data_IF_086323350986
#
_entry.id   IF_086323350986
#
_cell.length_a   1.000
_cell.length_b   1.000
_cell.length_c   1.000
_cell.angle_alpha   90.00
_cell.angle_beta   90.00
_cell.angle_gamma   90.00
#
_symmetry.space_group_name_H-M   'P 1'
#
loop_
_entity.id
_entity.type
_entity.pdbx_description
1 polymer ?
#
# COMPACT_ATOMS: atom_id res chain seq x y z
N UNK A 1 -29.13 -45.84 8.72
CA UNK A 1 -28.31 -45.02 9.65
C UNK A 1 -27.53 -44.60 8.10
N UNK A 2 -28.45 -43.25 7.73
CA UNK A 2 -27.53 -43.14 6.12
C UNK A 2 -27.72 -40.93 6.26
N UNK A 3 -27.85 -40.52 7.44
CA UNK A 3 -28.01 -39.31 7.39
C UNK A 3 -26.73 -38.53 8.29
N UNK A 4 -25.56 -38.85 8.76
CA UNK A 4 -24.50 -38.67 9.43
C UNK A 4 -23.64 -37.97 7.84
N UNK A 5 -23.71 -39.15 6.87
CA UNK A 5 -22.99 -38.95 5.18
C UNK A 5 -23.20 -37.55 4.47
N UNK A 6 -24.58 -37.22 4.61
CA UNK A 6 -24.86 -36.29 3.62
C UNK A 6 -24.36 -34.59 4.36
N UNK A 7 -24.48 -34.72 6.07
CA UNK A 7 -24.10 -33.36 6.06
C UNK A 7 -22.32 -33.34 6.11
N UNK A 8 -21.76 -34.31 6.63
CA UNK A 8 -20.39 -34.45 6.43
C UNK A 8 -20.19 -34.17 4.60
N UNK A 9 -20.55 -34.46 3.52
CA UNK A 9 -20.41 -34.11 2.33
C UNK A 9 -21.28 -32.46 1.80
N UNK A 10 -22.03 -31.80 2.45
CA UNK A 10 -22.37 -30.50 2.49
C UNK A 10 -21.32 -29.52 2.95
N UNK A 11 -20.71 -29.89 4.39
CA UNK A 11 -19.50 -29.10 4.82
C UNK A 11 -18.65 -29.43 4.14
N UNK A 12 -18.12 -30.36 3.68
CA UNK A 12 -17.22 -30.32 2.31
C UNK A 12 -16.83 -29.73 1.04
N UNK A 13 -18.33 -29.25 0.63
CA UNK A 13 -18.87 -28.51 -0.35
C UNK A 13 -18.80 -27.19 0.34
N UNK A 14 -19.11 -26.85 1.32
CA UNK A 14 -19.35 -25.34 1.79
C UNK A 14 -17.41 -24.83 1.80
N UNK A 15 -16.66 -25.74 2.82
CA UNK A 15 -14.90 -25.72 2.82
C UNK A 15 -14.48 -25.18 1.19
N UNK A 16 -15.12 -26.13 0.17
CA UNK A 16 -14.26 -26.17 -1.17
C UNK A 16 -14.83 -24.46 -1.66
N UNK A 17 -16.22 -24.24 -1.97
CA UNK A 17 -16.52 -23.27 -2.12
C UNK A 17 -16.36 -21.98 -1.66
N UNK A 18 -15.85 -22.00 -0.22
CA UNK A 18 -14.88 -21.02 0.84
C UNK A 18 -13.37 -20.67 0.06
N UNK A 19 -12.48 -21.92 -0.12
CA UNK A 19 -11.38 -21.92 -0.89
C UNK A 19 -11.14 -21.60 -1.93
N UNK A 20 -12.14 -21.62 -3.24
CA UNK A 20 -12.39 -21.49 -4.49
C UNK A 20 -12.03 -19.58 -4.22
N UNK A 21 -13.08 -19.02 -3.04
CA UNK A 21 -13.35 -17.92 -3.71
C UNK A 21 -12.34 -16.80 -3.26
N UNK A 22 -11.49 -17.84 -2.11
CA UNK A 22 -10.20 -17.23 -1.24
C UNK A 22 -9.33 -17.23 -2.71
N UNK A 23 -8.83 -18.04 -3.35
CA UNK A 23 -8.14 -18.48 -4.26
C UNK A 23 -8.52 -17.55 -5.71
N UNK A 24 -9.76 -16.99 -5.48
CA UNK A 24 -9.75 -15.83 -7.18
C UNK A 24 -9.41 -14.47 -6.54
N UNK A 25 -9.39 -14.74 -4.57
CA UNK A 25 -8.99 -13.40 -4.43
C UNK A 25 -7.64 -12.97 -4.67
N UNK A 26 -6.54 -14.44 -4.11
CA UNK A 26 -5.29 -14.49 -4.19
C UNK A 26 -4.46 -14.33 -5.79
N UNK A 27 -5.59 -15.31 -6.79
CA UNK A 27 -4.93 -14.97 -8.28
C UNK A 27 -4.39 -13.43 -8.62
N UNK A 28 -5.58 -12.71 -8.41
CA UNK A 28 -5.21 -11.16 -8.96
C UNK A 28 -3.79 -10.74 -8.66
N UNK A 29 -3.14 -11.11 -7.69
CA UNK A 29 -1.80 -10.46 -7.09
C UNK A 29 -0.74 -10.83 -7.66
N UNK A 30 -0.35 -10.44 -9.34
CA UNK A 30 0.81 -11.08 -9.48
C UNK A 30 0.91 -9.90 -10.47
N UNK A 31 0.04 -8.98 -10.89
CA UNK A 31 0.56 -7.86 -11.00
C UNK A 31 0.97 -7.11 -10.49
N UNK A 32 2.14 -6.43 -10.66
CA UNK A 32 2.54 -5.33 -10.25
C UNK A 32 1.53 -4.39 -10.15
N UNK A 33 0.81 -3.92 -8.95
CA UNK A 33 0.35 -2.82 -8.29
C UNK A 33 1.21 -1.80 -8.69
N UNK A 34 1.34 -1.04 -9.41
CA UNK A 34 1.79 0.48 -9.63
C UNK A 34 0.21 0.81 -9.14
N UNK A 35 0.93 1.00 -7.88
CA UNK A 35 -1.48 1.68 -7.19
C UNK A 35 -1.06 3.18 -7.89
N UNK A 36 -1.65 3.64 -8.46
CA UNK A 36 -2.19 4.39 -9.44
C UNK A 36 -3.07 5.57 -7.52
N UNK A 37 -1.92 5.79 -7.13
CA UNK A 37 -2.19 6.85 -5.66
C UNK A 37 -2.43 8.27 -6.52
N UNK A 38 -3.51 8.65 -6.68
CA UNK A 38 -4.33 10.10 -6.62
C UNK A 38 -3.90 11.38 -7.69
N UNK A 39 -4.53 10.82 -8.87
CA UNK A 39 -4.59 12.39 -9.78
C UNK A 39 -5.19 13.64 -8.99
N UNK A 40 -4.63 13.85 -8.12
CA UNK A 40 -4.87 15.55 -7.55
C UNK A 40 -4.31 16.93 -7.08
N UNK A 41 -3.26 16.07 -8.19
CA UNK A 41 -1.82 16.63 -7.90
C UNK A 41 -0.96 17.55 -8.57
N UNK A 42 -0.57 16.70 -9.86
CA UNK A 42 0.57 17.12 -11.10
C UNK A 42 0.72 18.40 -11.28
N UNK A 43 -0.05 19.12 -10.56
CA UNK A 43 0.48 20.90 -10.27
C UNK A 43 1.57 21.67 -9.34
N UNK A 44 1.89 20.46 -8.55
CA UNK A 44 2.52 20.61 -7.46
C UNK A 44 4.02 20.31 -8.13
N UNK A 45 4.73 21.38 -7.40
CA UNK A 45 6.40 20.99 -8.04
C UNK A 45 7.19 19.98 -7.20
N UNK A 46 7.10 19.40 -6.01
CA UNK A 46 7.54 18.38 -6.07
C UNK A 46 6.90 17.54 -5.77
N UNK A 47 7.36 15.99 -6.05
CA UNK A 47 6.71 14.59 -6.26
C UNK A 47 7.50 13.99 -5.04
N UNK A 48 7.09 13.26 -3.79
CA UNK A 48 7.52 12.84 -3.00
C UNK A 48 7.20 11.11 -3.34
N UNK A 49 8.15 10.23 -3.48
CA UNK A 49 7.74 8.83 -3.27
C UNK A 49 8.68 8.08 -2.13
N UNK A 50 7.71 7.93 -1.10
CA UNK A 50 8.30 7.78 0.27
C UNK A 50 8.42 5.65 0.16
N UNK A 51 8.97 4.67 -0.38
CA UNK A 51 9.19 3.07 -0.40
C UNK A 51 9.27 2.99 1.37
N UNK A 52 8.30 2.17 1.78
CA UNK A 52 8.14 1.74 3.22
C UNK A 52 8.81 0.09 3.03
N UNK A 53 9.96 0.09 3.09
CA UNK A 53 10.49 -1.67 3.85
C UNK A 53 9.97 -2.42 4.90
N UNK A 54 9.17 -3.33 4.70
CA UNK A 54 8.86 -3.77 5.68
C UNK A 54 9.99 -5.40 6.41
N UNK A 55 9.52 -5.38 7.43
CA UNK A 55 10.34 -6.49 7.55
C UNK A 55 10.35 -7.47 7.24
N UNK A 56 9.03 -8.40 7.02
CA UNK A 56 8.81 -9.28 6.03
C UNK A 56 9.35 -8.91 4.51
N UNK A 57 9.91 -8.09 4.11
CA UNK A 57 10.92 -7.71 2.95
C UNK A 57 9.61 -7.29 1.75
N UNK A 58 8.19 -6.98 2.18
CA UNK A 58 7.55 -6.43 1.45
C UNK A 58 7.98 -4.54 1.32
N UNK A 59 7.59 -4.35 0.50
CA UNK A 59 7.55 -2.48 -0.32
C UNK A 59 6.84 -2.28 -0.35
N UNK A 60 5.75 -1.17 0.33
CA UNK A 60 4.88 -0.52 -0.21
C UNK A 60 5.61 0.74 0.07
N UNK A 61 4.78 1.48 -1.28
CA UNK A 61 5.08 2.60 -2.09
C UNK A 61 3.99 3.73 -1.32
N UNK A 62 4.07 5.33 -1.05
CA UNK A 62 3.52 6.29 -0.87
C UNK A 62 3.81 7.26 -1.81
N UNK A 63 2.92 7.80 -2.11
CA UNK A 63 3.37 8.68 -3.11
C UNK A 63 2.40 9.88 -3.02
N UNK A 64 3.15 11.39 -2.31
CA UNK A 64 2.79 12.60 -2.07
C UNK A 64 3.31 13.60 -2.96
N UNK A 65 2.37 14.83 -2.83
CA UNK A 65 3.11 15.73 -3.27
C UNK A 65 2.83 17.21 -2.64
N UNK A 66 3.48 17.99 -3.04
CA UNK A 66 3.81 19.37 -2.13
C UNK A 66 4.35 20.07 -3.15
N UNK A 67 3.60 22.00 -2.69
CA UNK A 67 4.66 23.14 -2.77
C UNK A 67 5.96 22.80 -2.29
N UNK A 68 5.91 22.52 -0.94
CA UNK A 68 7.34 23.10 0.23
C UNK A 68 8.45 21.88 -0.36
N UNK A 69 9.30 21.93 -0.54
CA UNK A 69 10.24 21.61 -0.17
C UNK A 69 10.77 20.85 1.26
N UNK A 70 10.44 19.36 1.30
CA UNK A 70 10.90 19.04 2.58
C UNK A 70 12.10 18.15 2.60
N UNK A 71 13.07 18.33 3.08
CA UNK A 71 14.98 18.05 2.89
C UNK A 71 14.53 16.72 3.64
N UNK A 72 13.73 16.33 4.66
CA UNK A 72 13.91 14.96 5.17
C UNK A 72 12.77 14.14 5.19
N UNK A 73 12.81 12.79 5.53
CA UNK A 73 11.98 12.06 5.34
C UNK A 73 11.38 11.82 6.74
N UNK A 74 11.41 12.24 7.69
CA UNK A 74 11.10 12.06 8.81
C UNK A 74 9.99 13.09 9.05
N UNK A 75 10.11 14.06 8.20
CA UNK A 75 8.72 14.94 8.30
C UNK A 75 7.74 14.60 7.42
N UNK A 76 8.15 13.52 6.46
CA UNK A 76 6.93 13.64 5.92
C UNK A 76 6.66 12.35 6.41
N UNK A 77 7.54 11.63 6.88
CA UNK A 77 6.62 10.23 7.65
C UNK A 77 5.64 10.89 8.99
N UNK A 78 5.69 11.95 9.26
CA UNK A 78 5.35 12.70 10.39
C UNK A 78 4.16 12.95 9.89
N UNK A 79 3.48 13.44 8.60
CA UNK A 79 2.55 13.78 8.38
C UNK A 79 1.88 12.65 8.14
N UNK A 80 2.38 11.30 7.50
CA UNK A 80 1.16 10.41 7.46
C UNK A 80 1.28 9.37 8.80
N UNK A 81 1.91 9.73 9.78
CA UNK A 81 1.90 8.69 10.93
C UNK A 81 0.55 9.10 11.86
N UNK A 82 0.00 8.00 12.25
CA UNK A 82 -0.82 8.15 13.84
C UNK A 82 -0.13 7.89 15.04
N UNK A 83 -0.38 8.73 15.46
CA UNK A 83 0.52 8.47 17.37
C UNK A 83 0.22 7.99 17.81
N UNK A 84 -1.29 7.85 17.87
CA UNK A 84 -2.12 6.85 19.27
C UNK A 84 -1.91 5.58 18.80
N UNK A 85 -1.65 5.17 17.40
CA UNK A 85 -1.64 4.18 17.08
C UNK A 85 -0.08 3.20 16.62
N UNK A 86 0.75 4.38 16.83
CA UNK A 86 2.15 4.17 16.40
C UNK A 86 2.34 3.56 15.10
N UNK A 87 1.82 4.26 13.99
CA UNK A 87 1.84 3.41 12.97
C UNK A 87 1.52 4.88 11.82
N UNK A 88 2.07 3.87 10.21
CA UNK A 88 1.99 4.74 9.31
C UNK A 88 0.71 4.73 8.65
N UNK A 89 -0.18 5.77 8.09
CA UNK A 89 -1.34 5.76 7.12
C UNK A 89 -1.09 6.00 5.80
N UNK A 90 -1.32 4.85 4.75
CA UNK A 90 -1.50 4.88 3.53
C UNK A 90 -2.91 4.74 3.16
N UNK A 91 -3.40 5.38 1.75
CA UNK A 91 -4.30 4.59 0.89
C UNK A 91 -4.07 3.98 0.18
N UNK A 92 -4.77 2.57 -0.38
CA UNK A 92 -4.85 1.45 -0.98
C UNK A 92 -6.26 1.95 -2.15
N UNK A 93 -6.52 2.27 -2.81
CA UNK A 93 -7.46 2.94 -3.82
C UNK A 93 -8.82 3.37 -2.86
N UNK A 94 -9.37 2.63 -2.24
CA UNK A 94 -10.66 3.29 -1.32
C UNK A 94 -10.12 2.75 0.01
N UNK A 95 -9.65 2.52 -0.04
CA UNK A 95 -9.18 1.59 1.58
C UNK A 95 -8.02 2.67 2.33
N UNK A 96 -8.07 2.93 3.91
CA UNK A 96 -7.22 3.61 4.36
C UNK A 96 -6.07 2.07 5.18
N UNK A 97 -5.08 2.47 4.63
CA UNK A 97 -4.10 0.74 5.55
C UNK A 97 -3.18 1.39 6.88
N UNK A 98 -3.03 0.60 7.83
CA UNK A 98 -2.62 1.31 9.15
C UNK A 98 -1.49 0.26 8.82
N UNK A 99 -0.28 0.77 8.88
CA UNK A 99 1.19 0.02 9.03
C UNK A 99 1.69 0.05 10.42
N UNK A 100 1.71 -0.96 11.48
CA UNK A 100 2.10 -0.34 12.57
C UNK A 100 4.11 -0.75 12.49
N UNK A 101 4.41 0.85 13.25
CA UNK A 101 5.58 0.67 13.23
C UNK A 101 6.81 -0.25 12.90
N UNK A 102 6.15 -1.17 14.47
CA UNK A 102 7.13 -2.07 14.54
C UNK A 102 7.60 -3.13 13.34
N UNK A 103 6.50 -2.87 12.68
CA UNK A 103 6.49 -3.77 11.33
C UNK A 103 7.43 -3.36 10.24
N UNK A 104 7.67 -1.97 10.10
CA UNK A 104 8.88 -1.32 8.98
C UNK A 104 10.00 -1.91 9.50
N UNK A 105 11.13 -2.27 8.25
CA UNK A 105 12.30 -2.29 8.70
C UNK A 105 13.04 -0.72 8.25
N UNK A 106 12.69 -0.11 7.62
CA UNK A 106 13.23 0.93 7.41
C UNK A 106 12.48 1.50 5.65
N UNK A 107 12.79 2.90 6.14
CA UNK A 107 12.31 4.21 5.07
C UNK A 107 13.31 4.70 4.04
N UNK A 108 12.84 4.46 2.70
CA UNK A 108 13.67 5.52 1.28
C UNK A 108 12.87 6.09 0.68
N UNK A 109 13.34 7.49 0.70
CA UNK A 109 12.77 8.89 -0.20
C UNK A 109 13.30 8.94 -1.55
N UNK A 110 12.39 9.30 -2.61
CA UNK A 110 12.75 9.89 -3.53
C UNK A 110 12.53 11.13 -4.04
N UNK A 111 12.62 12.07 -4.20
CA UNK A 111 12.21 13.24 -4.44
C UNK A 111 12.23 13.97 -5.67
N UNK A 112 11.05 14.06 -6.48
CA UNK A 112 11.36 14.40 -7.74
C UNK A 112 10.86 16.18 -7.80
N UNK A 113 11.82 16.72 -8.06
CA UNK A 113 11.41 18.31 -8.65
C UNK A 113 10.95 18.84 -9.85
N UNK A 114 9.74 18.69 -10.34
CA UNK A 114 9.12 18.62 -11.74
C UNK A 114 9.87 19.98 -12.23
N UNK A 115 10.31 21.46 -11.90
CA UNK A 115 11.09 22.17 -12.85
C UNK A 115 12.75 21.63 -12.90
N UNK A 116 12.90 20.54 -12.27
CA UNK A 116 14.24 20.46 -13.10
C UNK A 116 14.23 19.33 -13.98
N UNK A 117 13.15 18.74 -14.06
CA UNK A 117 12.87 18.06 -15.32
C UNK A 117 12.88 18.72 -16.77
N UNK A 118 11.81 19.72 -16.12
CA UNK A 118 11.72 20.91 -17.42
C UNK A 118 13.14 21.16 -18.11
N UNK A 119 14.15 21.61 -17.07
CA UNK A 119 14.59 22.02 -17.52
C UNK A 119 15.76 20.88 -18.59
N UNK A 120 15.92 19.72 -18.37
CA UNK A 120 16.75 19.06 -19.31
C UNK A 120 16.37 18.05 -20.31
N UNK A 121 14.92 18.76 -20.51
CA UNK A 121 14.29 18.61 -21.98
C UNK A 121 14.10 19.87 -23.26
N UNK A 122 15.12 21.12 -22.50
CA UNK A 122 15.60 22.74 -23.08
C UNK A 122 17.09 22.09 -23.87
#
# INVERSE_FOLDING_TARGET
MFIISNNLILVMLIIALVVSLLSEWDKGSSREEVNDTIRAFEDKRYKYIVNIKMNDGTISQIVAFSNHKYDEVSQLINIISNKELDSVIYQAGKELILIPRKEIEAYELIVIDSNKEVEKLG
#
